data_IF_313149772502
#
_entry.id   IF_313149772502
#
_cell.length_a   1.000
_cell.length_b   1.000
_cell.length_c   1.000
_cell.angle_alpha   90.00
_cell.angle_beta   90.00
_cell.angle_gamma   90.00
#
_symmetry.space_group_name_H-M   'P 1'
#
loop_
_entity.id
_entity.type
_entity.pdbx_description
1 polymer ?
#
# COMPACT_ATOMS: atom_id res chain seq x y z
N UNK A 1 32.80 51.67 30.08
CA UNK A 1 33.99 51.41 30.47
C UNK A 1 33.88 49.90 28.79
N UNK A 2 35.21 49.40 28.80
CA UNK A 2 35.05 48.27 28.02
C UNK A 2 34.46 47.69 28.41
N UNK A 3 33.77 46.94 29.06
CA UNK A 3 33.25 45.78 29.50
C UNK A 3 31.57 45.87 29.76
N UNK A 4 31.21 47.01 29.68
CA UNK A 4 29.45 47.25 29.23
C UNK A 4 29.65 47.44 27.55
N UNK A 5 30.84 47.66 26.76
CA UNK A 5 31.00 47.38 25.32
C UNK A 5 30.61 45.66 25.19
N UNK A 6 31.31 45.10 25.67
CA UNK A 6 31.84 43.63 25.48
C UNK A 6 30.31 43.13 25.52
N UNK A 7 29.47 43.41 27.28
CA UNK A 7 28.28 43.13 27.72
C UNK A 7 26.95 43.16 26.72
N UNK A 8 27.44 44.02 25.90
CA UNK A 8 26.12 45.12 24.87
C UNK A 8 27.02 43.81 23.40
N UNK A 9 27.91 43.83 23.23
CA UNK A 9 27.96 42.98 21.95
C UNK A 9 27.01 41.28 22.41
N UNK A 10 27.62 40.59 23.49
CA UNK A 10 27.23 38.96 23.30
C UNK A 10 25.75 39.11 23.72
N UNK A 11 25.17 40.14 24.17
CA UNK A 11 23.40 40.13 23.95
C UNK A 11 22.73 40.36 22.90
N UNK A 12 23.40 40.94 21.78
CA UNK A 12 23.21 41.15 20.56
C UNK A 12 23.78 39.52 19.92
N UNK A 13 24.62 38.99 20.23
CA UNK A 13 24.93 37.82 19.76
C UNK A 13 23.89 36.84 20.15
N UNK A 14 23.35 36.43 21.40
CA UNK A 14 22.47 35.85 21.71
C UNK A 14 21.39 35.86 21.41
N UNK A 15 20.90 37.41 20.52
CA UNK A 15 19.21 37.52 20.38
C UNK A 15 19.80 36.96 18.67
N UNK A 16 20.78 37.03 18.05
CA UNK A 16 21.19 36.91 16.30
C UNK A 16 21.43 35.24 16.51
N UNK A 17 21.82 34.22 17.64
CA UNK A 17 21.43 32.94 17.44
C UNK A 17 20.23 32.81 17.79
N UNK A 18 19.62 33.11 18.37
CA UNK A 18 17.98 32.75 18.97
C UNK A 18 17.44 33.00 17.40
N UNK A 19 17.27 34.28 17.33
CA UNK A 19 17.02 34.48 15.93
C UNK A 19 17.09 33.70 14.47
N UNK A 20 18.56 33.27 14.89
CA UNK A 20 18.80 31.83 13.51
C UNK A 20 18.21 30.78 13.58
N UNK A 21 18.32 30.46 15.26
CA UNK A 21 17.21 29.13 15.61
C UNK A 21 16.34 28.98 15.19
N UNK A 22 15.45 30.18 15.35
CA UNK A 22 14.56 29.96 14.96
C UNK A 22 13.91 30.23 13.36
N UNK A 23 14.52 30.63 12.41
CA UNK A 23 14.43 30.82 11.44
C UNK A 23 15.15 29.36 10.57
N UNK A 24 15.95 28.53 11.49
CA UNK A 24 16.30 26.66 11.08
C UNK A 24 14.98 26.15 11.47
N UNK A 25 14.22 26.20 12.62
CA UNK A 25 12.68 25.71 13.13
C UNK A 25 12.09 25.82 11.66
N UNK A 26 11.88 27.31 11.33
CA UNK A 26 10.63 27.58 10.44
C UNK A 26 11.19 26.92 8.81
N UNK A 27 12.08 26.41 8.57
CA UNK A 27 12.85 26.28 7.28
C UNK A 27 12.52 24.58 7.27
N UNK A 28 13.02 23.58 8.80
CA UNK A 28 12.48 22.73 8.74
C UNK A 28 11.11 22.70 8.52
N UNK A 29 10.28 22.92 9.23
CA UNK A 29 8.93 23.11 9.00
C UNK A 29 8.45 23.11 7.67
N UNK A 30 8.89 24.27 6.87
CA UNK A 30 8.45 24.12 5.62
C UNK A 30 9.14 23.02 4.92
N UNK A 31 10.16 22.40 4.46
CA UNK A 31 10.58 21.88 4.25
C UNK A 31 9.86 20.32 4.12
N UNK A 32 9.32 20.03 5.67
CA UNK A 32 8.06 19.18 6.25
C UNK A 32 7.21 19.39 5.71
N UNK A 33 6.18 20.38 5.29
CA UNK A 33 5.05 20.30 4.92
C UNK A 33 5.39 20.57 3.19
N UNK A 34 6.56 20.92 2.45
CA UNK A 34 6.79 20.78 1.06
C UNK A 34 6.08 18.73 1.03
N UNK A 35 7.63 18.31 1.67
CA UNK A 35 7.76 16.76 1.44
C UNK A 35 5.88 15.78 1.50
N UNK A 36 5.40 16.46 3.05
CA UNK A 36 3.59 15.88 2.96
C UNK A 36 3.62 16.38 1.46
N UNK A 37 2.80 17.58 1.33
CA UNK A 37 2.48 18.36 -0.20
C UNK A 37 2.94 17.31 -1.39
N UNK A 38 4.27 17.25 -1.86
CA UNK A 38 4.68 16.08 -2.62
C UNK A 38 4.50 14.79 -2.82
N UNK A 39 3.84 13.99 -1.28
CA UNK A 39 3.84 12.72 -1.35
C UNK A 39 2.06 13.01 -1.44
N UNK A 40 1.48 13.86 -1.33
CA UNK A 40 -0.12 13.74 -1.75
C UNK A 40 -0.28 13.97 -3.02
N UNK A 41 0.52 14.72 -3.78
CA UNK A 41 0.40 14.85 -5.40
C UNK A 41 0.87 13.87 -6.25
N UNK A 42 1.85 13.15 -5.44
CA UNK A 42 2.43 11.69 -6.06
C UNK A 42 1.25 10.84 -5.99
N UNK A 43 0.65 10.90 -4.79
CA UNK A 43 -0.45 9.65 -4.17
C UNK A 43 -1.86 9.93 -5.66
N UNK A 44 -2.19 11.42 -5.93
CA UNK A 44 -3.26 11.98 -6.66
C UNK A 44 -2.68 11.65 -8.27
N UNK A 45 -1.78 11.99 -8.41
CA UNK A 45 -0.70 11.82 -10.11
C UNK A 45 -1.12 10.26 -10.31
N UNK A 46 -0.31 8.68 -9.30
CA UNK A 46 -0.30 7.56 -9.49
C UNK A 46 -2.03 7.25 -9.95
N UNK A 47 -2.88 7.72 -8.80
CA UNK A 47 -4.61 7.61 -9.16
C UNK A 47 -5.00 7.81 -10.59
N UNK A 48 -4.38 8.64 -11.03
CA UNK A 48 -4.81 9.29 -12.73
C UNK A 48 -3.94 8.76 -13.78
N UNK A 49 -3.00 8.24 -13.84
CA UNK A 49 -1.67 7.73 -14.11
C UNK A 49 -2.20 6.54 -14.51
N UNK A 50 -2.75 5.05 -13.30
CA UNK A 50 -2.21 4.12 -13.16
C UNK A 50 -2.97 3.54 -12.35
N UNK A 51 -4.69 3.78 -13.05
CA UNK A 51 -5.84 4.03 -11.87
C UNK A 51 -6.08 2.21 -11.33
N UNK A 52 -5.66 1.23 -12.30
CA UNK A 52 -6.05 0.49 -12.12
C UNK A 52 -5.03 -0.89 -11.36
N UNK A 53 -3.90 -0.62 -10.89
CA UNK A 53 -2.66 -0.88 -10.52
C UNK A 53 -2.64 -0.48 -9.14
N UNK A 54 -3.09 0.69 -9.07
CA UNK A 54 -3.73 1.12 -7.47
C UNK A 54 -4.66 0.76 -6.74
N UNK A 55 -5.79 0.51 -7.43
CA UNK A 55 -6.91 -0.66 -7.33
C UNK A 55 -6.23 -1.72 -6.97
N UNK A 56 -5.61 -2.83 -7.68
CA UNK A 56 -5.24 -3.98 -7.31
C UNK A 56 -4.23 -3.52 -5.91
N UNK A 57 -3.85 -2.75 -5.95
CA UNK A 57 -2.65 -2.80 -5.03
C UNK A 57 -3.53 -2.62 -3.24
N UNK A 58 -4.61 -1.84 -3.46
CA UNK A 58 -5.58 -1.69 -2.61
C UNK A 58 -5.73 -3.31 -2.31
N UNK A 59 -6.69 -3.73 -3.18
CA UNK A 59 -7.32 -5.15 -2.84
C UNK A 59 -6.58 -6.05 -2.67
N UNK A 60 -4.85 -5.74 -2.92
CA UNK A 60 -3.82 -7.03 -2.17
C UNK A 60 -3.51 -6.43 -0.49
N UNK A 61 -3.82 -5.10 -0.65
CA UNK A 61 -3.41 -4.84 1.29
C UNK A 61 -4.65 -5.57 2.25
N UNK A 62 -6.21 -5.53 1.45
CA UNK A 62 -7.16 -5.71 2.34
C UNK A 62 -7.11 -6.95 2.31
N UNK A 63 -6.34 -8.18 1.18
CA UNK A 63 -6.55 -9.36 1.69
C UNK A 63 -5.95 -9.98 2.30
N UNK A 64 -4.27 -8.84 2.70
CA UNK A 64 -2.87 -8.91 3.58
C UNK A 64 -3.76 -9.27 4.68
N UNK A 65 -4.08 -7.89 4.63
CA UNK A 65 -4.67 -7.32 6.18
C UNK A 65 -5.66 -8.75 6.73
N UNK A 66 -6.26 -9.43 6.03
CA UNK A 66 -7.35 -11.12 6.26
C UNK A 66 -6.51 -12.24 6.84
N UNK A 67 -5.16 -12.38 6.11
CA UNK A 67 -4.27 -13.02 6.68
C UNK A 67 -3.64 -13.46 8.47
N UNK A 68 -4.25 -13.09 8.83
CA UNK A 68 -4.07 -12.69 10.51
C UNK A 68 -2.96 -13.54 10.76
N UNK A 69 -2.42 -14.57 10.48
CA UNK A 69 -1.25 -15.34 10.93
C UNK A 69 -0.04 -15.45 9.68
N UNK A 70 -0.13 -14.53 9.09
CA UNK A 70 1.39 -14.86 7.88
C UNK A 70 0.91 -15.85 7.02
N UNK A 71 -0.32 -16.83 6.84
CA UNK A 71 0.07 -18.68 6.18
C UNK A 71 0.13 -18.30 4.75
N UNK A 72 -0.06 -16.88 4.37
CA UNK A 72 -0.03 -16.84 2.79
C UNK A 72 0.86 -15.88 2.47
N UNK A 73 1.87 -15.68 2.84
CA UNK A 73 2.45 -13.66 3.04
C UNK A 73 3.75 -14.40 2.27
N UNK A 74 4.30 -15.37 2.14
CA UNK A 74 5.77 -15.81 1.96
C UNK A 74 5.35 -17.14 1.00
N UNK A 75 6.44 -17.99 0.11
CA UNK A 75 6.62 -18.81 -0.47
C UNK A 75 6.88 -20.40 0.70
N UNK A 76 6.25 -21.15 0.15
CA UNK A 76 6.31 -22.62 0.66
C UNK A 76 8.31 -23.00 0.91
N UNK A 77 8.39 -22.79 2.06
CA UNK A 77 9.85 -23.47 2.05
C UNK A 77 10.03 -24.61 1.16
N UNK A 78 10.68 -25.10 0.27
CA UNK A 78 10.86 -26.15 -0.22
C UNK A 78 11.90 -27.33 0.53
N UNK A 79 13.07 -26.84 0.78
CA UNK A 79 13.92 -27.19 1.71
C UNK A 79 13.34 -28.23 3.22
N UNK A 80 12.25 -26.65 3.73
CA UNK A 80 11.58 -27.76 4.82
C UNK A 80 10.61 -28.37 4.61
N UNK A 81 9.87 -28.28 3.50
CA UNK A 81 8.53 -28.87 3.14
C UNK A 81 8.80 -29.94 1.99
N UNK A 82 9.81 -30.69 2.11
CA UNK A 82 10.12 -31.69 0.82
C UNK A 82 9.01 -32.12 -0.13
N UNK A 83 8.07 -32.85 0.29
CA UNK A 83 6.94 -33.50 -0.60
C UNK A 83 6.39 -32.41 -1.09
N UNK A 84 6.22 -31.02 -0.88
CA UNK A 84 5.37 -30.14 -1.78
C UNK A 84 5.24 -29.84 -2.94
N UNK A 85 6.07 -29.37 -3.40
CA UNK A 85 6.26 -30.19 -5.08
C UNK A 85 5.87 -31.29 -5.61
N UNK A 86 5.82 -32.07 -4.72
CA UNK A 86 5.14 -33.41 -5.38
C UNK A 86 3.68 -32.85 -5.40
N UNK A 87 2.95 -32.65 -4.64
CA UNK A 87 1.38 -32.28 -4.86
C UNK A 87 1.02 -30.65 -5.27
N UNK A 88 2.07 -29.63 -4.77
CA UNK A 88 1.01 -28.73 -5.63
C UNK A 88 2.75 -27.98 -7.15
N UNK A 89 2.05 -27.82 -7.69
CA UNK A 89 2.61 -27.34 -9.22
C UNK A 89 3.07 -26.42 -9.53
N UNK A 90 2.40 -25.26 -9.18
CA UNK A 90 2.06 -23.92 -9.59
C UNK A 90 2.01 -23.44 -7.86
N UNK A 91 3.28 -23.15 -7.21
CA UNK A 91 2.81 -22.45 -6.04
C UNK A 91 2.95 -20.99 -6.73
N UNK A 92 1.85 -20.46 -5.45
CA UNK A 92 1.01 -19.12 -5.57
C UNK A 92 1.14 -18.91 -3.81
N UNK A 93 1.75 -17.25 -3.56
CA UNK A 93 1.64 -16.70 -2.27
C UNK A 93 1.46 -15.23 -2.22
N UNK A 94 0.92 -14.43 -1.64
CA UNK A 94 0.71 -12.61 -1.29
C UNK A 94 1.79 -12.27 -1.68
N UNK A 95 3.43 -12.56 -1.73
CA UNK A 95 4.41 -11.58 -1.57
C UNK A 95 4.35 -11.85 -3.34
N UNK A 96 4.85 -12.82 -3.82
CA UNK A 96 4.82 -13.47 -5.37
C UNK A 96 3.44 -12.38 -6.06
N UNK A 97 2.54 -12.57 -5.18
CA UNK A 97 1.20 -11.82 -6.41
C UNK A 97 1.49 -10.51 -5.88
N UNK A 98 2.36 -10.13 -5.24
CA UNK A 98 3.01 -8.68 -4.71
C UNK A 98 3.95 -7.68 -5.92
N UNK A 99 4.69 -8.89 -6.13
CA UNK A 99 5.97 -8.72 -6.99
C UNK A 99 5.27 -8.88 -8.46
N UNK A 100 3.99 -9.90 -8.92
CA UNK A 100 3.84 -9.70 -10.05
C UNK A 100 2.62 -8.22 -10.17
N UNK A 101 2.12 -8.11 -9.05
CA UNK A 101 0.93 -6.26 -9.30
C UNK A 101 2.09 -4.76 -9.70
N UNK A 102 3.75 -5.41 -8.44
CA UNK A 102 4.58 -4.26 -9.18
C UNK A 102 4.99 -3.84 -10.30
N UNK A 103 5.26 -4.79 -11.22
CA UNK A 103 5.53 -5.42 -12.20
C UNK A 103 4.69 -5.08 -13.24
N UNK A 104 3.79 -5.30 -13.22
CA UNK A 104 2.39 -4.73 -13.91
C UNK A 104 2.60 -5.84 -14.48
N UNK A 105 2.10 -7.33 -13.94
CA UNK A 105 1.58 -8.57 -14.25
C UNK A 105 0.45 -8.91 -14.39
N UNK A 106 -0.53 -7.97 -14.00
CA UNK A 106 -1.48 -8.41 -14.29
C UNK A 106 -2.46 -7.15 -15.08
N UNK A 107 -2.85 -6.76 -16.03
CA UNK A 107 -3.65 -6.73 -17.04
C UNK A 107 -5.10 -6.89 -17.21
N UNK A 108 -5.52 -8.03 -16.11
CA UNK A 108 -7.52 -7.51 -15.81
C UNK A 108 -7.66 -8.09 -14.67
N UNK A 109 -8.58 -7.71 -13.83
CA UNK A 109 -8.62 -8.16 -12.51
C UNK A 109 -8.84 -9.76 -12.49
N UNK A 110 -9.59 -10.83 -13.08
CA UNK A 110 -9.41 -12.10 -13.41
C UNK A 110 -8.05 -12.61 -13.21
N UNK A 111 -7.19 -12.59 -13.58
CA UNK A 111 -5.35 -12.82 -13.90
C UNK A 111 -5.53 -12.84 -12.05
N UNK A 112 -5.56 -11.63 -11.44
CA UNK A 112 -5.19 -11.16 -9.86
C UNK A 112 -6.20 -12.75 -9.15
N UNK A 113 -7.40 -12.49 -9.44
CA UNK A 113 -8.09 -13.51 -8.76
C UNK A 113 -7.52 -15.15 -8.82
N UNK A 114 -7.66 -15.06 -10.42
CA UNK A 114 -6.87 -17.15 -10.75
C UNK A 114 -5.61 -16.88 -9.61
N UNK A 115 -4.88 -16.19 -9.65
CA UNK A 115 -3.82 -16.32 -8.85
C UNK A 115 -3.94 -16.47 -7.01
N UNK A 116 -4.93 -15.42 -7.02
CA UNK A 116 -5.30 -15.84 -5.24
C UNK A 116 -5.67 -17.08 -5.36
N UNK A 117 -7.38 -17.51 -6.16
CA UNK A 117 -7.38 -18.75 -5.94
C UNK A 117 -6.58 -19.84 -6.08
N UNK A 118 -5.64 -19.64 -6.70
CA UNK A 118 -4.45 -20.68 -7.34
C UNK A 118 -3.76 -20.71 -5.47
N UNK A 119 -3.34 -19.75 -4.70
CA UNK A 119 -2.87 -19.81 -3.56
C UNK A 119 -3.69 -21.01 -2.94
N UNK A 120 -4.90 -20.44 -2.60
CA UNK A 120 -6.43 -21.12 -2.02
C UNK A 120 -6.05 -22.37 -2.28
N UNK A 121 -5.84 -23.22 -3.18
CA UNK A 121 -6.48 -24.10 -3.78
C UNK A 121 -5.28 -25.21 -3.89
N UNK A 122 -4.11 -24.32 -3.74
CA UNK A 122 -3.02 -25.38 -3.47
C UNK A 122 -2.82 -25.69 -2.19
N UNK A 123 -3.45 -24.44 -0.95
CA UNK A 123 -2.85 -24.89 0.18
C UNK A 123 -4.43 -25.99 0.75
N UNK A 124 -5.28 -26.01 0.13
CA UNK A 124 -6.56 -27.04 0.91
C UNK A 124 -6.15 -28.12 -0.20
N UNK A 125 -5.28 -28.67 -1.07
CA UNK A 125 -4.80 -29.46 -2.17
C UNK A 125 -3.49 -30.31 -1.32
N UNK A 126 -2.42 -29.38 -0.44
CA UNK A 126 -2.06 -30.05 0.34
C UNK A 126 -2.28 -30.52 1.90
N UNK A 127 -2.74 -29.45 2.48
CA UNK A 127 -3.32 -29.50 4.02
C UNK A 127 -4.53 -30.44 4.48
N UNK A 128 -4.30 -31.11 5.26
CA UNK A 128 -5.84 -31.52 5.57
C UNK A 128 -6.27 -30.97 6.34
N UNK A 129 -8.16 -31.50 6.61
CA UNK A 129 -8.99 -30.45 6.12
C UNK A 129 -8.97 -30.12 8.28
N UNK A 130 -8.33 -30.75 9.44
CA UNK A 130 -8.30 -30.54 10.40
C UNK A 130 -6.78 -29.26 10.69
N UNK A 131 -6.34 -29.30 9.86
CA UNK A 131 -4.75 -28.59 10.50
C UNK A 131 -5.23 -26.73 10.21
N UNK A 132 -4.65 -26.25 10.87
CA UNK A 132 -5.19 -24.84 11.20
C UNK A 132 -4.92 -24.31 9.79
N UNK A 133 -4.35 -24.32 8.58
CA UNK A 133 -3.72 -24.43 7.08
C UNK A 133 -4.82 -23.74 6.54
N UNK A 134 -5.55 -25.18 6.79
CA UNK A 134 -6.50 -25.55 5.55
C UNK A 134 -8.27 -24.86 6.48
N UNK A 135 -8.08 -24.79 7.57
CA UNK A 135 -9.27 -24.05 8.06
C UNK A 135 -9.10 -22.52 7.38
N UNK A 136 -7.77 -21.40 7.82
CA UNK A 136 -7.47 -20.43 7.25
C UNK A 136 -8.03 -20.08 5.86
N UNK A 137 -7.52 -20.95 4.79
CA UNK A 137 -7.71 -21.04 3.45
C UNK A 137 -9.74 -21.29 3.36
N UNK A 138 -10.07 -21.59 3.87
CA UNK A 138 -11.39 -21.87 3.66
C UNK A 138 -12.29 -20.74 4.40
N UNK A 139 -11.68 -20.03 5.77
CA UNK A 139 -12.45 -19.04 5.64
C UNK A 139 -11.91 -17.70 5.02
N UNK A 140 -10.71 -17.53 4.25
CA UNK A 140 -9.86 -16.28 2.94
C UNK A 140 -11.30 -16.77 2.03
N UNK A 141 -11.62 -17.82 1.57
CA UNK A 141 -12.13 -17.76 0.75
C UNK A 141 -13.77 -17.74 0.62
N UNK A 142 -14.44 -17.97 1.84
CA UNK A 142 -15.60 -18.06 2.05
C UNK A 142 -16.35 -16.46 1.74
N UNK A 143 -17.50 -16.96 0.73
CA UNK A 143 -17.61 -15.48 0.23
C UNK A 143 -18.01 -14.15 0.74
N UNK A 144 -18.45 -14.34 2.43
CA UNK A 144 -18.50 -13.13 2.99
C UNK A 144 -17.50 -11.96 3.41
N UNK A 145 -16.31 -12.24 3.19
CA UNK A 145 -15.17 -11.68 2.72
C UNK A 145 -14.83 -11.48 1.50
N UNK A 146 -15.29 -12.16 0.82
CA UNK A 146 -14.88 -11.44 -1.11
C UNK A 146 -16.29 -10.47 -1.25
N UNK A 147 -17.69 -10.91 -1.12
CA UNK A 147 -18.49 -9.73 -0.93
C UNK A 147 -18.38 -8.38 -0.68
N UNK A 148 -17.61 -8.64 0.69
CA UNK A 148 -17.10 -7.31 0.94
C UNK A 148 -16.07 -6.44 0.72
N UNK A 149 -15.20 -6.83 -0.12
CA UNK A 149 -14.03 -6.81 -1.19
C UNK A 149 -14.23 -6.53 -2.17
N UNK A 150 -15.29 -7.13 -3.06
CA UNK A 150 -15.57 -7.02 -4.48
C UNK A 150 -17.01 -6.13 -4.37
N UNK A 151 -18.08 -6.17 -3.74
CA UNK A 151 -19.36 -5.59 -3.78
C UNK A 151 -19.10 -4.06 -2.70
N UNK A 152 -18.33 -3.28 -3.33
CA UNK A 152 -18.34 -2.20 -2.85
C UNK A 152 -19.22 -1.40 -4.30
N UNK A 153 -19.15 -2.05 -5.14
CA UNK A 153 -19.38 -1.60 -6.81
C UNK A 153 -20.95 -2.21 -7.32
N UNK A 154 -21.88 -2.89 -6.50
CA UNK A 154 -23.41 -3.12 -6.60
C UNK A 154 -24.10 -1.68 -6.96
N UNK A 155 -23.46 -1.13 -7.98
CA UNK A 155 -23.99 0.22 -8.62
C UNK A 155 -23.36 0.98 -9.48
N UNK A 156 -23.43 0.22 -11.07
CA UNK A 156 -22.73 0.45 -12.09
C UNK A 156 -22.50 2.03 -12.38
N UNK A 157 -21.28 2.33 -11.84
CA UNK A 157 -20.90 3.70 -12.56
C UNK A 157 -19.04 3.29 -12.02
N UNK A 158 -18.56 3.67 -13.52
CA UNK A 158 -16.99 3.74 -13.19
C UNK A 158 -17.01 5.39 -12.44
N UNK A 159 -16.76 5.14 -11.34
CA UNK A 159 -16.60 6.59 -10.59
C UNK A 159 -15.22 6.42 -9.59
N UNK A 160 -14.24 6.54 -10.27
CA UNK A 160 -12.72 7.05 -9.67
C UNK A 160 -13.69 8.20 -8.97
N UNK A 161 -13.39 8.02 -7.60
CA UNK A 161 -13.49 9.58 -6.36
C UNK A 161 -12.94 10.53 -6.73
N UNK A 162 -12.38 11.39 -8.29
CA UNK A 162 -11.97 12.40 -8.44
C UNK A 162 -13.03 13.12 -7.65
N UNK A 163 -12.42 14.27 -6.53
CA UNK A 163 -13.34 15.75 -6.10
C UNK A 163 -13.48 16.57 -6.64
N UNK A 164 -14.92 16.58 -6.11
CA UNK A 164 -16.01 17.48 -7.42
C UNK A 164 -15.06 18.75 -8.20
N UNK A 165 -13.79 19.12 -7.59
CA UNK A 165 -13.06 20.27 -8.17
C UNK A 165 -12.06 20.20 -9.21
N UNK A 166 -12.19 18.79 -9.25
CA UNK A 166 -10.92 18.77 -10.92
C UNK A 166 -11.85 18.17 -12.22
N UNK A 167 -13.26 18.07 -12.00
CA UNK A 167 -14.16 17.86 -13.01
C UNK A 167 -14.52 19.07 -13.61
N UNK A 168 -14.91 20.66 -12.88
CA UNK A 168 -14.64 22.08 -13.78
C UNK A 168 -13.61 22.45 -14.80
N UNK A 169 -12.40 21.86 -14.54
CA UNK A 169 -11.68 22.82 -15.27
C UNK A 169 -11.52 21.99 -16.18
N UNK A 170 -11.54 21.18 -16.67
CA UNK A 170 -11.28 19.82 -17.96
C UNK A 170 -12.28 20.29 -19.35
N UNK A 171 -13.58 20.73 -19.58
CA UNK A 171 -14.06 21.17 -20.00
C UNK A 171 -14.05 22.82 -21.24
N UNK A 172 -12.89 23.27 -21.27
CA UNK A 172 -12.51 24.51 -21.55
C UNK A 172 -11.78 24.61 -23.02
N UNK A 173 -11.02 23.19 -23.08
CA UNK A 173 -10.00 23.72 -24.30
C UNK A 173 -10.10 22.38 -25.21
N UNK A 174 -11.27 22.11 -25.95
CA UNK A 174 -11.65 21.35 -26.93
C UNK A 174 -12.51 21.95 -28.07
#
# INVERSE_FOLDING_TARGET
GDLYRQLKYWQCLRQDLERARLLCELVRKREKLKNEMLKIEQRALELKITPFTTFLRHLWKLIEAKDISDIFLEPVDQNEVLDYADVVKHPMDLSTMRIKLENNKYSKLAEFEDDFNLMINNCLTYNSKDTVFYKSAIRMRDQNYISEIWAPWEGGAYIILIPQWVTDNAVRDC
#
